data_IF_347761158456
#
_entry.id   IF_347761158456
#
_cell.length_a   1.000
_cell.length_b   1.000
_cell.length_c   1.000
_cell.angle_alpha   90.00
_cell.angle_beta   90.00
_cell.angle_gamma   90.00
#
_symmetry.space_group_name_H-M   'P 1'
#
loop_
_entity.id
_entity.type
_entity.pdbx_description
1 polymer ?
#
# COMPACT_ATOMS: atom_id res chain seq x y z
N UNK A 1 66.89 -21.29 -7.60
CA UNK A 1 66.02 -19.75 -8.09
C UNK A 1 65.11 -19.41 -7.34
N UNK A 2 65.05 -18.38 -7.13
CA UNK A 2 64.00 -17.70 -6.13
C UNK A 2 62.45 -18.27 -7.55
N UNK A 3 62.09 -18.92 -6.41
CA UNK A 3 60.70 -18.93 -6.74
C UNK A 3 60.41 -17.67 -7.05
N UNK A 4 59.66 -17.30 -8.24
CA UNK A 4 59.28 -16.21 -8.71
C UNK A 4 57.99 -16.15 -7.52
N UNK A 5 58.03 -14.69 -6.62
CA UNK A 5 56.76 -14.36 -5.80
C UNK A 5 55.84 -14.05 -7.00
N UNK A 6 55.49 -15.10 -8.12
CA UNK A 6 54.53 -15.25 -8.24
C UNK A 6 53.13 -15.85 -7.59
N UNK A 7 52.25 -14.68 -7.55
CA UNK A 7 51.25 -15.19 -6.90
C UNK A 7 51.18 -14.98 -4.92
N UNK A 8 51.73 -13.90 -4.81
CA UNK A 8 50.39 -13.07 -3.94
C UNK A 8 49.25 -12.85 -4.99
N UNK A 9 48.84 -13.43 -5.79
CA UNK A 9 47.14 -13.87 -6.09
C UNK A 9 46.77 -13.17 -4.76
N UNK A 10 46.52 -11.72 -5.16
CA UNK A 10 45.34 -11.45 -3.66
C UNK A 10 43.97 -11.65 -4.58
N UNK A 11 44.07 -12.82 -4.28
CA UNK A 11 42.49 -13.05 -4.26
C UNK A 11 41.48 -11.99 -3.83
N UNK A 12 40.97 -11.40 -4.54
CA UNK A 12 40.20 -10.11 -4.33
C UNK A 12 38.58 -10.81 -4.15
N UNK A 13 38.59 -10.66 -2.75
CA UNK A 13 37.57 -11.59 -2.15
C UNK A 13 36.30 -10.24 -2.47
N UNK A 14 35.61 -11.15 -3.23
CA UNK A 14 34.31 -10.20 -3.77
C UNK A 14 33.29 -10.52 -2.87
N UNK A 15 32.82 -10.02 -1.96
CA UNK A 15 31.34 -10.01 -1.31
C UNK A 15 29.91 -9.77 -2.32
N UNK A 16 29.75 -11.47 -2.74
CA UNK A 16 28.76 -11.47 -3.33
C UNK A 16 27.42 -11.46 -2.43
N UNK A 17 26.57 -11.30 -2.75
CA UNK A 17 24.96 -11.46 -2.15
C UNK A 17 24.31 -12.04 -3.39
N UNK A 18 23.92 -13.34 -3.20
CA UNK A 18 23.31 -13.71 -4.20
C UNK A 18 21.40 -14.25 -3.34
N UNK A 19 20.53 -13.38 -3.63
CA UNK A 19 19.27 -13.91 -3.24
C UNK A 19 18.14 -14.40 -4.16
N UNK A 20 17.71 -15.41 -3.97
CA UNK A 20 16.10 -15.94 -4.81
C UNK A 20 15.51 -14.86 -4.63
N UNK A 21 15.06 -14.08 -5.98
CA UNK A 21 13.77 -13.42 -5.56
C UNK A 21 12.19 -13.85 -5.12
N UNK A 22 12.12 -15.39 -5.89
CA UNK A 22 10.62 -16.35 -5.55
C UNK A 22 10.99 -16.63 -3.97
N UNK A 23 11.77 -16.39 -3.38
CA UNK A 23 12.21 -16.94 -2.20
C UNK A 23 11.72 -15.72 -0.91
N UNK A 24 12.38 -15.04 -1.33
CA UNK A 24 12.26 -13.10 -0.69
C UNK A 24 10.59 -12.82 -0.91
N UNK A 25 9.62 -13.33 -1.93
CA UNK A 25 8.56 -13.04 -2.25
C UNK A 25 7.74 -13.85 -1.55
N UNK A 26 7.87 -15.01 -1.46
CA UNK A 26 7.08 -16.05 -0.38
C UNK A 26 7.45 -15.57 0.71
N UNK A 27 8.55 -15.15 1.38
CA UNK A 27 8.43 -15.06 2.77
C UNK A 27 7.92 -13.42 3.31
N UNK A 28 8.30 -13.05 1.82
CA UNK A 28 6.96 -11.56 2.15
C UNK A 28 5.52 -11.36 2.56
N UNK A 29 4.98 -12.42 1.76
CA UNK A 29 3.69 -12.66 1.30
C UNK A 29 3.35 -13.50 2.88
N UNK A 30 4.17 -14.36 2.82
CA UNK A 30 3.73 -15.41 4.43
C UNK A 30 3.98 -14.66 6.03
N UNK A 31 5.04 -13.43 5.41
CA UNK A 31 5.09 -13.05 6.88
C UNK A 31 4.02 -11.46 7.01
N UNK A 32 3.40 -11.41 6.13
CA UNK A 32 2.38 -10.26 5.51
C UNK A 32 0.68 -10.94 5.94
N UNK A 33 0.83 -11.94 5.71
CA UNK A 33 -0.68 -12.57 6.08
C UNK A 33 -1.18 -12.66 7.28
N UNK A 34 -2.06 -12.12 7.56
CA UNK A 34 -2.90 -12.28 8.59
C UNK A 34 -4.46 -12.26 8.59
N UNK A 35 -4.72 -13.22 9.63
CA UNK A 35 -6.12 -13.63 10.00
C UNK A 35 -6.48 -13.32 11.15
N UNK A 36 -7.60 -11.91 11.39
CA UNK A 36 -8.09 -11.28 12.73
C UNK A 36 -9.46 -11.27 13.11
N UNK A 37 -10.07 -11.48 13.71
CA UNK A 37 -10.98 -12.44 14.35
C UNK A 37 -11.54 -10.26 15.20
N UNK A 38 -12.60 -9.83 14.07
CA UNK A 38 -13.02 -8.92 14.70
C UNK A 38 -13.87 -8.78 16.14
N UNK A 39 -14.29 -7.47 16.69
CA UNK A 39 -15.44 -8.01 18.23
C UNK A 39 -16.65 -8.48 17.49
N UNK A 40 -16.98 -8.32 15.98
CA UNK A 40 -18.73 -9.10 16.25
C UNK A 40 -18.23 -10.60 15.86
N UNK A 41 -17.16 -11.46 15.79
CA UNK A 41 -16.68 -12.83 15.82
C UNK A 41 -16.55 -13.34 14.27
N UNK A 42 -16.24 -12.20 13.09
CA UNK A 42 -16.08 -12.52 11.85
C UNK A 42 -14.88 -12.12 11.97
N UNK A 43 -14.02 -12.93 10.83
CA UNK A 43 -12.92 -13.14 10.61
C UNK A 43 -12.56 -12.27 9.38
N UNK A 44 -11.00 -11.75 9.69
CA UNK A 44 -11.14 -10.82 8.42
C UNK A 44 -9.04 -11.24 7.92
N UNK A 45 -9.43 -11.36 6.48
CA UNK A 45 -8.24 -11.83 6.11
C UNK A 45 -7.54 -10.43 5.99
N UNK A 46 -5.92 -10.18 5.84
CA UNK A 46 -5.56 -9.12 5.63
C UNK A 46 -3.98 -9.39 5.12
N UNK A 47 -3.51 -8.69 4.18
CA UNK A 47 -2.30 -8.98 3.53
C UNK A 47 -1.38 -7.34 4.29
N UNK A 48 -0.88 -7.65 5.54
CA UNK A 48 -0.13 -6.22 5.84
C UNK A 48 1.58 -6.36 5.25
N UNK A 49 1.21 -6.41 4.38
CA UNK A 49 2.48 -5.65 3.43
C UNK A 49 2.93 -4.17 3.59
N UNK A 50 3.94 -3.57 3.89
CA UNK A 50 4.79 -2.22 4.53
C UNK A 50 4.06 -1.53 3.37
N UNK A 51 3.26 -0.36 3.27
CA UNK A 51 3.18 0.36 1.93
C UNK A 51 3.66 1.17 0.97
N UNK A 52 4.83 0.81 1.51
CA UNK A 52 5.88 1.17 0.37
C UNK A 52 6.21 -0.14 -0.75
N UNK A 53 5.51 -0.89 -0.30
CA UNK A 53 6.02 -2.53 -0.61
C UNK A 53 4.21 -2.99 -1.49
N UNK A 54 3.45 -2.22 -1.36
CA UNK A 54 2.17 -3.17 -1.29
C UNK A 54 2.01 -2.13 -3.10
N UNK A 55 1.25 -3.28 -3.93
CA UNK A 55 1.23 -3.51 -5.39
C UNK A 55 0.32 -2.29 -5.60
N UNK A 56 -0.91 -2.33 -5.17
CA UNK A 56 -1.64 -0.89 -5.16
C UNK A 56 -1.62 -0.01 -3.82
N UNK A 57 -1.19 1.07 -3.81
CA UNK A 57 -1.25 1.92 -3.17
C UNK A 57 -2.56 2.58 -2.42
N UNK A 58 -3.59 2.49 -2.94
CA UNK A 58 -4.62 3.41 -2.74
C UNK A 58 -5.75 2.58 -3.69
N UNK A 59 -7.03 2.54 -3.13
CA UNK A 59 -8.50 2.22 -3.74
C UNK A 59 -9.31 3.48 -3.91
N UNK A 60 -10.14 3.89 -4.49
CA UNK A 60 -10.95 5.22 -4.67
C UNK A 60 -12.28 3.68 -4.73
N UNK A 61 -13.16 4.94 -3.79
CA UNK A 61 -14.65 3.73 -3.61
C UNK A 61 -15.48 5.01 -3.39
N UNK A 62 -16.44 4.97 -4.38
CA UNK A 62 -17.69 6.32 -4.23
C UNK A 62 -19.00 5.15 -3.28
N UNK A 63 -19.54 5.74 -2.36
CA UNK A 63 -20.24 4.84 -0.99
C UNK A 63 -21.28 4.25 -2.07
N UNK A 64 -21.78 5.43 -2.85
CA UNK A 64 -22.91 4.72 -3.37
C UNK A 64 -22.98 5.05 -5.18
N UNK A 65 -23.23 4.40 -6.12
CA UNK A 65 -23.46 4.65 -7.42
C UNK A 65 -23.95 5.36 -8.19
N UNK A 66 -24.44 6.34 -7.27
CA UNK A 66 -25.52 7.62 -8.19
C UNK A 66 -25.01 9.03 -7.14
N UNK A 67 -25.79 9.90 -7.65
CA UNK A 67 -25.49 11.28 -6.86
C UNK A 67 -24.23 12.18 -7.39
N UNK A 68 -23.36 11.53 -8.78
CA UNK A 68 -22.19 11.96 -8.88
C UNK A 68 -21.20 11.75 -8.57
N UNK A 69 -21.03 10.82 -7.20
CA UNK A 69 -20.08 10.26 -6.24
C UNK A 69 -18.93 9.28 -7.30
N UNK A 70 -19.34 8.33 -8.24
CA UNK A 70 -18.90 7.78 -9.28
C UNK A 70 -17.97 8.80 -9.94
N UNK A 71 -18.02 9.94 -10.63
CA UNK A 71 -17.78 10.89 -11.71
C UNK A 71 -16.87 11.69 -10.54
N UNK A 72 -16.85 11.84 -9.20
CA UNK A 72 -16.31 12.92 -8.44
C UNK A 72 -14.51 11.43 -8.28
N UNK A 73 -15.50 10.32 -7.86
CA UNK A 73 -14.20 9.00 -7.43
C UNK A 73 -13.43 9.36 -9.00
N UNK A 74 -13.72 9.08 -10.22
CA UNK A 74 -12.70 8.86 -11.47
C UNK A 74 -11.98 10.30 -11.28
N UNK A 75 -12.80 11.35 -11.12
CA UNK A 75 -12.04 12.60 -10.97
C UNK A 75 -10.41 12.46 -9.86
N UNK A 76 -10.59 11.93 -8.77
CA UNK A 76 -9.60 11.98 -8.06
C UNK A 76 -8.30 10.63 -8.61
N UNK A 77 -9.46 9.60 -8.71
CA UNK A 77 -8.40 8.51 -9.64
C UNK A 77 -7.71 9.55 -10.70
N UNK A 78 -8.09 9.97 -11.36
CA UNK A 78 -7.41 10.66 -13.03
C UNK A 78 -6.11 11.42 -12.09
N UNK A 79 -6.77 12.24 -11.10
CA UNK A 79 -5.26 13.05 -10.47
C UNK A 79 -4.48 11.98 -9.46
N UNK A 80 -4.77 11.28 -8.67
CA UNK A 80 -3.42 10.14 -8.07
C UNK A 80 -2.96 9.12 -9.20
N UNK A 81 -3.42 8.37 -10.23
CA UNK A 81 -2.90 7.61 -11.07
C UNK A 81 -1.23 7.70 -11.51
N UNK A 82 -0.96 9.09 -11.62
CA UNK A 82 0.47 8.88 -12.43
C UNK A 82 1.19 8.81 -11.37
N UNK A 83 1.05 8.91 -10.19
CA UNK A 83 2.51 9.37 -8.94
C UNK A 83 1.96 7.55 -8.07
N UNK A 84 0.43 7.07 -7.83
CA UNK A 84 0.38 6.09 -7.56
C UNK A 84 -0.53 4.96 -7.97
N UNK A 85 -0.23 3.86 -7.93
CA UNK A 85 -1.24 2.50 -8.59
C UNK A 85 -2.35 2.69 -7.69
N UNK A 86 -3.19 3.46 -8.27
CA UNK A 86 -4.63 3.07 -8.02
C UNK A 86 -5.66 2.06 -8.09
N UNK A 87 -6.71 1.96 -7.47
CA UNK A 87 -7.81 0.54 -7.45
C UNK A 87 -9.20 1.53 -7.61
N UNK A 88 -9.85 1.35 -8.58
CA UNK A 88 -11.31 1.75 -8.24
C UNK A 88 -12.00 0.41 -8.30
N UNK A 89 -13.16 0.67 -7.40
CA UNK A 89 -14.37 -0.43 -7.38
C UNK A 89 -15.23 0.42 -6.50
N UNK A 90 -16.55 -0.20 -7.15
CA UNK A 90 -17.79 0.38 -6.36
C UNK A 90 -19.34 -1.07 -6.81
N UNK A 91 -18.31 -2.06 -6.68
CA UNK A 91 -18.76 -3.17 -6.63
C UNK A 91 -19.58 -4.01 -5.38
N UNK A 92 -20.76 -3.76 -4.68
CA UNK A 92 -21.14 -4.55 -3.89
C UNK A 92 -20.94 -3.46 -2.53
N UNK A 93 -21.50 -3.59 -1.10
CA UNK A 93 -21.38 -2.95 0.02
C UNK A 93 -20.42 -2.18 0.07
N UNK A 94 -19.93 -1.27 0.82
CA UNK A 94 -18.79 -0.14 1.03
C UNK A 94 -17.44 -1.61 2.34
N UNK A 95 -18.14 -2.34 3.06
CA UNK A 95 -17.98 -3.03 3.77
C UNK A 95 -17.10 -3.94 3.32
N UNK A 96 -17.59 -4.97 2.19
CA UNK A 96 -17.11 -5.92 1.44
C UNK A 96 -16.13 -5.44 0.38
N UNK A 97 -16.07 -4.48 0.19
CA UNK A 97 -14.99 -3.49 -0.60
C UNK A 97 -13.74 -2.91 0.01
N UNK A 98 -13.76 -2.71 1.44
CA UNK A 98 -12.76 -2.56 1.78
C UNK A 98 -12.01 -4.16 2.52
N UNK A 99 -12.81 -5.23 2.64
CA UNK A 99 -12.32 -6.35 2.93
C UNK A 99 -11.56 -6.70 1.72
N UNK A 100 -12.18 -6.75 0.36
CA UNK A 100 -11.48 -7.36 -0.30
C UNK A 100 -9.96 -6.40 -0.66
N UNK A 101 -10.07 -5.16 -0.71
CA UNK A 101 -8.46 -4.47 -0.02
C UNK A 101 -7.62 -4.28 0.65
N UNK A 102 -8.58 -5.13 1.72
CA UNK A 102 -7.13 -5.56 2.99
C UNK A 102 -6.74 -7.17 3.15
N UNK A 103 -7.61 -7.48 1.67
CA UNK A 103 -6.79 -8.63 1.32
C UNK A 103 -6.06 -9.25 0.21
N UNK A 104 -5.75 -8.07 -0.21
CA UNK A 104 -4.89 -7.96 -1.56
C UNK A 104 -3.71 -6.94 -1.11
N UNK A 105 -3.84 -6.04 0.03
CA UNK A 105 -2.61 -5.40 0.65
C UNK A 105 -2.87 -4.30 0.80
N UNK A 106 -3.95 -3.43 0.20
CA UNK A 106 -4.02 -2.58 -0.20
C UNK A 106 -4.21 -1.14 1.06
N UNK A 107 -3.08 -0.75 1.15
CA UNK A 107 -2.95 0.40 2.40
C UNK A 107 -3.55 1.65 2.92
N UNK A 108 -4.24 1.88 1.94
CA UNK A 108 -5.58 3.38 2.29
C UNK A 108 -6.22 3.06 1.22
N UNK A 109 -7.65 3.39 1.88
CA UNK A 109 -8.92 3.10 1.47
C UNK A 109 -9.39 4.73 1.34
N UNK A 110 -10.14 5.60 -0.34
CA UNK A 110 -10.53 6.22 -0.19
C UNK A 110 -11.94 6.54 -0.66
N UNK A 111 -12.63 6.75 0.32
CA UNK A 111 -14.16 6.60 0.32
C UNK A 111 -14.89 8.42 -0.16
N UNK A 112 -15.84 8.25 -0.96
CA UNK A 112 -16.23 9.70 -1.65
C UNK A 112 -17.52 9.35 -1.19
N UNK A 113 -17.86 10.38 -0.02
CA UNK A 113 -19.46 10.38 -0.22
C UNK A 113 -19.99 12.15 -0.33
N UNK A 114 -21.45 11.64 -0.06
CA UNK A 114 -22.03 12.93 -0.40
C UNK A 114 -21.79 14.14 0.03
N UNK A 115 -20.86 14.40 1.32
CA UNK A 115 -20.29 15.53 1.77
C UNK A 115 -19.28 15.69 1.56
N UNK A 116 -18.55 15.07 0.60
CA UNK A 116 -17.42 14.82 -0.57
C UNK A 116 -17.77 16.02 -1.72
N UNK A 117 -19.20 15.83 -1.85
CA UNK A 117 -19.72 16.76 -3.21
C UNK A 117 -19.78 18.46 -2.71
N UNK A 118 -19.37 18.88 -1.49
CA UNK A 118 -20.00 19.77 -0.56
C UNK A 118 -18.91 20.39 0.05
N UNK A 119 -17.92 20.00 0.74
CA UNK A 119 -16.84 20.43 1.06
C UNK A 119 -15.15 20.01 0.56
N UNK A 120 -15.36 19.25 -0.17
CA UNK A 120 -14.05 18.90 -1.12
C UNK A 120 -13.11 18.31 -0.03
N UNK A 121 -13.38 17.06 1.21
CA UNK A 121 -12.97 16.18 1.55
C UNK A 121 -13.03 14.82 0.92
N UNK A 122 -12.46 13.89 1.46
CA UNK A 122 -12.95 12.48 1.30
C UNK A 122 -12.48 11.44 2.69
N UNK A 123 -13.17 10.56 2.84
CA UNK A 123 -12.53 9.68 3.57
C UNK A 123 -11.55 8.99 3.64
N UNK A 124 -9.94 8.73 3.91
CA UNK A 124 -9.10 7.65 3.98
C UNK A 124 -9.44 6.66 5.53
N UNK A 125 -9.53 5.88 5.01
CA UNK A 125 -9.12 4.45 5.75
C UNK A 125 -8.01 3.68 5.40
N UNK A 126 -7.69 3.66 6.74
CA UNK A 126 -6.08 2.49 7.17
C UNK A 126 -6.68 1.14 7.59
N UNK A 127 -6.00 0.50 6.45
CA UNK A 127 -5.98 -1.00 6.94
C UNK A 127 -5.78 -1.26 7.89
N UNK A 128 -4.65 -1.00 8.57
CA UNK A 128 -4.00 -1.87 9.75
C UNK A 128 -4.58 -1.29 11.01
N UNK A 129 -5.32 -0.25 10.61
CA UNK A 129 -6.22 0.30 12.60
C UNK A 129 -7.37 -0.02 12.41
N UNK A 130 -7.88 0.00 10.72
CA UNK A 130 -8.96 0.74 10.30
C UNK A 130 -10.02 1.53 10.85
N UNK A 131 -9.02 2.78 11.29
CA UNK A 131 -9.22 4.26 11.97
C UNK A 131 -9.88 4.84 9.96
N UNK A 132 -10.81 5.85 10.29
CA UNK A 132 -10.75 6.68 9.55
C UNK A 132 -10.90 8.02 10.02
N UNK A 133 -9.55 8.90 8.70
CA UNK A 133 -9.68 10.59 8.61
C UNK A 133 -10.53 11.03 7.94
N UNK A 134 -10.90 12.52 8.19
CA UNK A 134 -11.43 13.09 6.94
C UNK A 134 -10.24 13.72 6.58
N UNK A 135 -9.85 14.17 5.22
CA UNK A 135 -8.83 14.94 4.45
C UNK A 135 -9.63 15.50 3.16
N UNK A 136 -8.72 16.82 3.60
CA UNK A 136 -9.53 17.42 2.15
C UNK A 136 -8.56 17.09 0.21
N UNK A 137 -8.94 17.01 -0.86
CA UNK A 137 -8.71 16.28 -2.14
C UNK A 137 -7.72 16.88 -2.11
N UNK A 138 -6.81 18.38 -2.09
CA UNK A 138 -5.89 19.00 -2.18
C UNK A 138 -4.93 18.68 -1.64
N UNK A 139 -4.50 17.87 0.04
CA UNK A 139 -3.90 17.70 0.30
C UNK A 139 -3.46 15.94 0.55
N UNK A 140 -4.36 15.26 -0.95
CA UNK A 140 -4.38 13.93 -0.46
C UNK A 140 -3.00 13.29 -1.16
N UNK A 141 -2.93 13.88 -2.07
CA UNK A 141 -1.49 13.30 -2.78
C UNK A 141 -0.52 13.42 -1.90
N UNK A 142 0.01 14.34 -1.20
CA UNK A 142 0.92 15.22 -0.36
C UNK A 142 1.07 13.64 1.08
N UNK A 143 -0.10 13.65 1.63
CA UNK A 143 -0.44 12.48 2.78
C UNK A 143 -0.10 10.86 2.11
N UNK A 144 -0.58 10.88 0.84
CA UNK A 144 0.03 9.23 0.16
C UNK A 144 1.20 9.35 -0.08
N UNK A 145 1.97 10.47 -0.57
CA UNK A 145 3.12 10.25 -0.80
C UNK A 145 4.07 10.21 0.58
N UNK A 146 3.80 11.19 1.51
CA UNK A 146 4.81 10.52 2.62
C UNK A 146 4.61 8.75 2.84
N UNK A 147 3.50 8.67 3.32
CA UNK A 147 3.06 7.03 3.95
C UNK A 147 3.63 5.90 3.33
N UNK A 148 3.36 5.89 1.91
CA UNK A 148 4.18 5.24 0.47
C UNK A 148 5.33 5.27 0.24
N UNK A 149 6.36 5.98 0.91
CA UNK A 149 7.66 6.74 0.75
C UNK A 149 8.74 5.34 0.95
N UNK A 150 9.28 4.71 0.36
CA UNK A 150 10.48 3.83 0.26
C UNK A 150 11.16 4.81 1.12
N UNK A 151 12.03 5.66 1.07
CA UNK A 151 12.48 6.79 2.24
C UNK A 151 12.45 6.43 3.65
N UNK A 152 10.90 6.71 3.62
CA UNK A 152 10.29 6.55 4.77
C UNK A 152 10.52 5.62 5.78
N UNK A 153 9.79 4.46 4.92
CA UNK A 153 10.36 2.70 5.30
C UNK A 153 12.10 2.53 5.70
N UNK A 154 13.23 3.04 4.68
CA UNK A 154 13.88 2.27 4.89
C UNK A 154 14.63 3.29 6.46
N UNK A 155 14.34 4.71 6.40
CA UNK A 155 14.42 5.20 7.79
C UNK A 155 13.85 4.34 9.13
N UNK A 156 13.16 3.93 8.81
CA UNK A 156 12.09 3.24 10.18
C UNK A 156 13.05 1.73 10.75
N UNK A 157 13.83 1.37 9.31
CA UNK A 157 14.30 0.27 9.91
C UNK A 157 15.90 0.32 9.88
N UNK A 158 16.54 1.54 9.73
CA UNK A 158 17.85 2.00 10.04
C UNK A 158 18.13 2.68 11.91
N UNK A 159 16.59 3.38 12.17
CA UNK A 159 16.55 3.49 13.35
C UNK A 159 16.74 2.71 14.72
#
# INVERSE_FOLDING_TARGET
KPSSAASDVYKRQVIETSIGVDRVFLSVMAGSYCEETLENGETRVVLKLPAALAPIKLAVLPLVKKDGLPEKAEEIMKMLRFDFRCQYDEKDSIGKRYRRQDAIGTPYCITVDHDTLKDNCVTIRFRDTMEQERVSIDKLHDIISEKVSMKNLLKKIME
#
